data_IF_234478685418
#
_entry.id   IF_234478685418
#
_cell.length_a   1.000
_cell.length_b   1.000
_cell.length_c   1.000
_cell.angle_alpha   90.00
_cell.angle_beta   90.00
_cell.angle_gamma   90.00
#
_symmetry.space_group_name_H-M   'P 1'
#
loop_
_entity.id
_entity.type
_entity.pdbx_description
1 polymer ?
#
# COMPACT_ATOMS: atom_id res chain seq x y z
N UNK A 1 18.33 5.87 14.89
CA UNK A 1 17.75 5.62 13.54
C UNK A 1 17.16 3.97 13.19
N UNK A 2 16.05 3.84 12.62
CA UNK A 2 15.77 3.02 12.06
C UNK A 2 16.09 2.68 10.60
N UNK A 3 16.73 2.01 10.06
CA UNK A 3 17.07 1.81 8.73
C UNK A 3 15.98 1.28 8.11
N UNK A 4 16.06 2.23 6.53
CA UNK A 4 14.86 1.93 5.82
C UNK A 4 13.42 2.77 5.90
N UNK A 5 13.24 3.49 4.90
CA UNK A 5 12.10 4.29 4.95
C UNK A 5 12.78 5.90 3.92
N UNK A 6 12.13 6.26 2.86
CA UNK A 6 12.55 7.06 1.86
C UNK A 6 11.92 8.23 2.11
N UNK A 7 10.54 8.20 2.85
CA UNK A 7 9.74 9.38 2.70
C UNK A 7 9.53 9.80 4.25
N UNK A 8 10.28 9.32 5.39
CA UNK A 8 10.30 9.42 6.68
C UNK A 8 11.78 9.36 7.54
N UNK A 9 11.90 9.82 8.15
CA UNK A 9 12.95 9.41 9.54
C UNK A 9 12.38 8.92 10.54
N UNK A 10 12.72 7.75 10.83
CA UNK A 10 12.38 6.31 11.68
C UNK A 10 13.08 6.55 12.77
N UNK A 11 12.49 6.09 14.09
CA UNK A 11 13.18 5.94 15.58
C UNK A 11 12.77 5.44 16.45
N UNK A 12 13.34 4.79 16.46
CA UNK A 12 13.22 3.99 17.97
C UNK A 12 13.27 4.10 19.35
N UNK A 13 12.84 4.38 20.11
CA UNK A 13 12.76 5.52 21.50
C UNK A 13 12.19 4.07 22.01
N UNK A 14 12.84 4.44 23.80
CA UNK A 14 12.20 3.66 24.92
C UNK A 14 11.96 5.03 26.12
N UNK A 15 10.53 5.04 26.62
CA UNK A 15 10.38 5.45 27.85
C UNK A 15 9.47 4.60 28.91
N UNK A 16 10.38 4.70 29.95
CA UNK A 16 9.55 4.42 30.95
C UNK A 16 9.36 2.73 31.03
N UNK A 17 10.28 1.86 30.41
CA UNK A 17 10.27 0.58 29.81
C UNK A 17 9.61 0.07 28.86
N UNK A 18 8.78 1.06 28.18
CA UNK A 18 7.92 0.84 26.55
C UNK A 18 8.65 1.36 25.61
N UNK A 19 8.86 0.76 24.54
CA UNK A 19 9.35 1.32 23.06
C UNK A 19 8.48 1.99 22.37
N UNK A 20 8.58 2.63 21.37
CA UNK A 20 7.71 3.50 20.31
C UNK A 20 8.98 3.47 19.14
N UNK A 21 8.42 4.10 17.93
CA UNK A 21 8.27 4.01 16.72
C UNK A 21 7.92 5.80 16.40
N UNK A 22 9.28 6.67 16.26
CA UNK A 22 8.96 8.12 16.26
C UNK A 22 9.07 8.54 14.76
N UNK A 23 8.39 8.93 13.53
CA UNK A 23 8.48 8.71 12.50
C UNK A 23 8.22 10.71 12.28
N UNK A 24 9.63 11.10 11.59
CA UNK A 24 9.18 12.07 11.27
C UNK A 24 9.66 12.91 9.92
N UNK A 25 8.64 13.86 9.76
CA UNK A 25 8.86 13.55 7.68
C UNK A 25 7.56 14.86 7.36
N UNK A 26 8.09 15.48 6.43
CA UNK A 26 7.36 16.77 5.84
C UNK A 26 6.15 15.92 4.29
N UNK A 27 5.68 16.80 3.91
CA UNK A 27 4.99 16.39 2.82
C UNK A 27 5.92 16.69 1.84
N UNK A 28 5.57 15.46 0.46
CA UNK A 28 6.15 14.97 -0.68
C UNK A 28 5.13 14.97 -1.36
N UNK A 29 4.78 15.94 -1.91
CA UNK A 29 3.85 16.62 -3.41
C UNK A 29 4.22 15.59 -4.32
N UNK A 30 5.55 15.43 -4.46
CA UNK A 30 5.66 14.50 -6.27
C UNK A 30 5.51 13.30 -6.17
N UNK A 31 5.45 13.02 -4.45
CA UNK A 31 5.49 11.45 -4.41
C UNK A 31 3.26 10.98 -4.26
N UNK A 32 2.91 12.77 -4.13
CA UNK A 32 0.97 11.91 -3.29
C UNK A 32 1.20 11.81 -1.81
N UNK A 33 2.37 12.01 -1.03
CA UNK A 33 2.16 12.09 0.35
C UNK A 33 2.12 13.08 1.30
N UNK A 34 1.17 12.97 1.61
CA UNK A 34 0.65 14.43 2.64
C UNK A 34 0.34 13.99 4.24
N UNK A 35 1.24 14.18 4.96
CA UNK A 35 1.53 13.81 6.07
C UNK A 35 -0.33 14.13 6.93
N UNK A 36 -0.91 14.69 6.90
CA UNK A 36 -2.67 14.90 6.82
C UNK A 36 -3.15 13.57 7.24
N UNK A 37 -3.00 12.63 5.69
CA UNK A 37 -3.31 11.51 5.53
C UNK A 37 -2.99 10.45 5.86
N UNK A 38 -1.34 10.23 6.29
CA UNK A 38 -0.98 9.78 6.71
C UNK A 38 -1.53 9.16 8.33
N UNK A 39 -1.54 10.41 8.71
CA UNK A 39 -1.78 10.64 10.41
C UNK A 39 -3.33 9.94 10.23
N UNK A 40 -4.34 10.56 9.80
CA UNK A 40 -5.98 9.77 9.72
C UNK A 40 -5.82 8.72 8.92
N UNK A 41 -4.61 8.22 8.41
CA UNK A 41 -5.05 6.68 8.36
C UNK A 41 -4.45 5.98 9.01
N UNK A 42 -3.52 6.59 9.65
CA UNK A 42 -3.06 5.15 10.80
C UNK A 42 -3.74 5.44 12.20
N UNK A 43 -4.39 6.80 12.26
CA UNK A 43 -5.37 6.25 13.05
C UNK A 43 -6.77 5.73 12.89
N UNK A 44 -7.03 5.63 11.96
CA UNK A 44 -8.12 4.57 10.97
C UNK A 44 -7.90 3.13 11.46
N UNK A 45 -6.74 2.62 11.15
CA UNK A 45 -6.35 1.85 11.13
C UNK A 45 -5.91 0.85 12.35
N UNK A 46 -5.43 1.85 13.54
CA UNK A 46 -5.48 1.16 14.69
C UNK A 46 -7.04 1.17 15.32
N UNK A 47 -8.01 1.90 14.94
CA UNK A 47 -9.38 1.39 15.40
C UNK A 47 -9.75 0.58 14.77
N UNK A 48 -9.55 0.42 13.60
CA UNK A 48 -10.11 -1.16 12.95
C UNK A 48 -9.27 -2.05 13.22
N UNK A 49 -8.05 -2.25 13.96
CA UNK A 49 -7.22 -3.19 14.81
C UNK A 49 -6.21 -4.31 13.86
N UNK A 50 -6.04 -2.65 12.83
CA UNK A 50 -5.28 -3.56 11.44
C UNK A 50 -3.78 -2.49 11.83
N UNK A 51 -3.41 -2.04 12.55
CA UNK A 51 -2.23 -1.04 12.82
C UNK A 51 -1.75 -0.91 14.23
N UNK A 52 -0.64 -0.45 14.65
CA UNK A 52 -0.32 -0.64 16.28
C UNK A 52 -1.29 0.96 16.39
N UNK A 53 -0.75 1.09 17.84
CA UNK A 53 -1.79 2.43 18.48
C UNK A 53 -0.56 3.62 18.24
N UNK A 54 -1.44 4.64 17.76
CA UNK A 54 -1.19 5.88 17.76
C UNK A 54 -1.02 6.50 19.17
N UNK A 55 -0.12 6.76 19.55
CA UNK A 55 0.34 7.43 20.79
C UNK A 55 0.52 8.74 21.40
N UNK A 56 1.05 9.50 19.21
CA UNK A 56 1.15 10.97 19.84
C UNK A 56 1.05 11.51 17.90
N UNK A 57 0.18 12.54 17.63
CA UNK A 57 0.43 12.83 16.41
C UNK A 57 0.21 14.09 16.13
N UNK A 58 1.08 14.50 15.67
CA UNK A 58 0.48 16.34 15.04
C UNK A 58 1.34 16.32 13.31
N UNK A 59 1.37 17.33 12.90
CA UNK A 59 1.54 18.14 11.42
C UNK A 59 2.97 17.19 11.72
N UNK A 60 4.11 16.65 10.80
CA UNK A 60 5.21 16.30 10.52
C UNK A 60 5.70 15.24 11.85
N UNK A 61 5.20 14.47 12.81
CA UNK A 61 5.61 13.72 14.13
C UNK A 61 4.18 12.64 13.85
N UNK A 62 4.47 11.32 13.72
CA UNK A 62 4.07 10.65 14.50
C UNK A 62 4.51 9.46 15.04
N UNK A 63 4.09 9.23 16.51
CA UNK A 63 4.59 8.35 17.45
C UNK A 63 3.80 7.33 17.48
N UNK A 64 3.83 6.02 17.13
CA UNK A 64 3.59 4.60 17.21
C UNK A 64 3.62 3.78 18.39
N UNK A 65 2.81 2.79 19.01
CA UNK A 65 3.90 1.97 20.03
C UNK A 65 4.66 0.67 19.05
N UNK A 66 6.00 0.47 19.57
CA UNK A 66 6.59 -0.43 19.13
C UNK A 66 6.07 -1.79 18.47
N UNK A 67 5.96 -2.36 17.59
CA UNK A 67 5.55 -3.72 17.52
C UNK A 67 6.18 -5.26 17.62
N UNK A 68 7.10 -5.47 18.86
CA UNK A 68 7.45 -6.70 18.97
C UNK A 68 7.66 -7.95 18.13
N UNK A 69 7.60 -8.16 17.05
CA UNK A 69 7.90 -8.73 16.29
C UNK A 69 8.73 -8.72 14.82
N UNK A 70 8.39 -9.88 14.14
CA UNK A 70 9.13 -9.88 12.81
C UNK A 70 8.52 -9.20 11.42
N UNK A 71 9.56 -8.28 10.97
CA UNK A 71 9.16 -7.73 9.42
C UNK A 71 9.28 -9.00 8.88
N UNK A 72 8.19 -9.20 8.20
CA UNK A 72 8.21 -10.36 6.65
C UNK A 72 9.68 -9.88 5.33
N UNK A 73 9.47 -11.02 4.94
CA UNK A 73 10.64 -10.54 3.74
C UNK A 73 9.30 -11.43 2.17
N UNK A 74 9.80 -11.34 1.20
CA UNK A 74 8.93 -11.78 0.24
C UNK A 74 9.02 -13.12 0.40
N UNK A 75 9.54 -13.71 0.73
CA UNK A 75 9.99 -15.54 0.93
C UNK A 75 8.52 -15.80 1.85
N UNK A 76 8.69 -15.05 3.16
CA UNK A 76 7.36 -15.02 4.21
C UNK A 76 6.30 -15.00 3.57
N UNK A 77 6.18 -13.87 2.55
CA UNK A 77 4.99 -13.63 2.03
C UNK A 77 4.46 -14.81 1.39
N UNK A 78 5.29 -15.78 0.35
CA UNK A 78 4.93 -16.81 -0.30
C UNK A 78 4.59 -18.30 0.33
N UNK A 79 4.84 -18.21 1.73
CA UNK A 79 4.52 -18.98 2.27
C UNK A 79 2.89 -19.21 2.23
N UNK A 80 2.24 -20.15 2.02
CA UNK A 80 0.75 -20.52 2.01
C UNK A 80 -0.02 -20.03 3.29
N UNK A 81 0.14 -20.58 3.89
CA UNK A 81 -0.44 -19.92 5.66
C UNK A 81 0.09 -19.07 5.70
N UNK A 82 1.51 -18.01 5.45
CA UNK A 82 1.28 -16.69 5.73
C UNK A 82 0.38 -15.79 4.69
N UNK A 83 -0.16 -16.10 2.99
CA UNK A 83 -1.36 -15.82 2.07
C UNK A 83 -2.54 -16.11 3.16
N UNK A 84 -2.99 -17.01 3.83
CA UNK A 84 -4.04 -17.41 4.50
C UNK A 84 -4.20 -16.52 5.59
N UNK A 85 -3.59 -16.00 5.87
CA UNK A 85 -3.03 -14.76 7.36
C UNK A 85 -3.33 -13.12 6.19
N UNK A 86 -2.32 -13.24 5.91
CA UNK A 86 -2.60 -12.28 4.70
C UNK A 86 -3.90 -10.90 4.18
N UNK A 87 -4.79 -11.85 3.77
CA UNK A 87 -5.78 -12.01 2.57
C UNK A 87 -7.24 -11.81 3.59
N UNK A 88 -7.26 -12.19 5.13
CA UNK A 88 -8.14 -11.64 6.07
C UNK A 88 -7.65 -10.02 6.13
N UNK A 89 -6.59 -10.02 6.99
CA UNK A 89 -6.25 -8.75 7.21
C UNK A 89 -6.35 -7.41 5.92
N UNK A 90 -6.20 -7.69 4.58
CA UNK A 90 -6.38 -7.16 3.48
C UNK A 90 -7.57 -6.94 3.38
N UNK A 91 -8.66 -8.07 3.56
CA UNK A 91 -10.07 -7.62 3.35
C UNK A 91 -10.45 -6.41 4.44
N UNK A 92 -10.16 -6.71 5.61
CA UNK A 92 -10.20 -5.92 6.71
C UNK A 92 -9.85 -4.67 6.44
N UNK A 93 -8.70 -4.00 6.05
CA UNK A 93 -8.16 -2.64 5.16
C UNK A 93 -9.56 -2.26 4.71
N UNK A 94 -9.53 -2.62 3.30
CA UNK A 94 -10.41 -2.73 2.56
C UNK A 94 -11.97 -2.02 3.12
N UNK A 95 -12.54 -2.92 4.07
CA UNK A 95 -13.82 -2.97 4.54
C UNK A 95 -14.00 -2.18 5.75
N UNK A 96 -13.31 -2.16 6.71
CA UNK A 96 -12.96 -1.59 8.03
C UNK A 96 -12.36 -0.39 8.21
N UNK A 97 -11.40 0.11 7.57
CA UNK A 97 -10.62 1.24 7.98
C UNK A 97 -11.98 2.47 7.47
N UNK A 98 -12.63 2.35 6.14
CA UNK A 98 -13.37 3.76 6.19
C UNK A 98 -14.48 3.70 7.11
N UNK A 99 -14.85 2.75 8.16
CA UNK A 99 -15.62 2.87 9.25
C UNK A 99 -14.88 3.90 10.27
N UNK A 100 -13.58 3.89 10.27
CA UNK A 100 -13.26 5.02 11.28
C UNK A 100 -12.41 5.67 10.64
N UNK A 101 -12.39 6.10 9.72
CA UNK A 101 -11.82 7.11 8.82
C UNK A 101 -12.34 8.82 9.24
N UNK A 102 -11.80 9.41 9.42
CA UNK A 102 -12.16 10.95 9.51
C UNK A 102 -11.56 12.09 9.21
N UNK A 103 -12.30 13.11 8.32
CA UNK A 103 -11.89 14.33 7.55
C UNK A 103 -11.66 13.82 5.90
N UNK A 104 -10.77 14.64 5.66
CA UNK A 104 -11.18 14.08 4.12
C UNK A 104 -9.97 13.08 3.49
N UNK A 105 -10.73 12.29 2.73
CA UNK A 105 -9.50 11.15 2.00
C UNK A 105 -8.98 11.49 0.92
N UNK A 106 -7.43 10.66 0.56
CA UNK A 106 -7.16 11.04 -1.01
C UNK A 106 -7.78 9.48 -1.45
N UNK A 107 -7.23 10.31 -2.80
CA UNK A 107 -7.58 9.00 -4.04
C UNK A 107 -6.57 8.53 -4.42
N UNK A 108 -5.85 7.26 -4.15
CA UNK A 108 -4.84 7.11 -5.37
C UNK A 108 -5.33 6.64 -6.27
N UNK A 109 -5.49 7.13 -7.33
CA UNK A 109 -5.73 6.33 -8.92
C UNK A 109 -3.96 6.10 -9.40
N UNK A 110 -3.55 5.20 -9.69
CA UNK A 110 -2.15 4.69 -9.93
C UNK A 110 -2.32 5.38 -11.92
N UNK A 111 -2.87 5.17 -12.50
CA UNK A 111 -3.08 6.51 -13.92
C UNK A 111 -2.97 7.69 -14.18
N UNK A 112 -3.47 8.14 -12.81
CA UNK A 112 -3.35 9.69 -12.67
C UNK A 112 -1.45 10.15 -12.51
N UNK A 113 -1.55 8.95 -11.12
CA UNK A 113 -0.08 9.07 -10.25
C UNK A 113 0.92 8.92 -12.02
N UNK A 114 0.74 7.67 -12.60
CA UNK A 114 1.36 7.75 -13.83
C UNK A 114 1.07 9.26 -14.96
N UNK A 115 0.50 9.75 -14.96
CA UNK A 115 0.48 11.00 -15.76
C UNK A 115 1.42 12.26 -15.05
N UNK A 116 1.04 12.36 -13.76
CA UNK A 116 1.61 13.70 -13.14
C UNK A 116 2.98 12.94 -12.91
N UNK A 117 3.95 12.06 -12.80
CA UNK A 117 4.95 11.53 -12.68
C UNK A 117 5.73 11.82 -14.42
N UNK A 118 5.19 11.50 -15.43
CA UNK A 118 5.96 11.85 -16.57
C UNK A 118 5.45 13.20 -16.68
N UNK A 119 4.58 14.04 -16.47
CA UNK A 119 4.57 15.35 -16.66
C UNK A 119 6.06 15.72 -16.07
N UNK A 120 5.82 15.42 -14.38
CA UNK A 120 7.23 15.98 -14.15
C UNK A 120 8.75 14.97 -14.71
N UNK A 121 8.56 14.35 -15.17
CA UNK A 121 10.10 13.60 -15.70
C UNK A 121 9.93 14.63 -17.09
N UNK A 122 8.96 15.19 -17.75
CA UNK A 122 9.47 16.03 -19.22
C UNK A 122 9.86 17.04 -18.74
N UNK A 123 9.57 17.95 -17.66
CA UNK A 123 9.85 19.12 -17.01
C UNK A 123 11.17 19.34 -16.72
N UNK A 124 11.39 18.38 -16.22
CA UNK A 124 13.10 18.12 -15.59
C UNK A 124 14.01 17.54 -16.05
N UNK A 125 13.63 17.27 -17.08
CA UNK A 125 14.08 16.74 -18.53
C UNK A 125 15.38 15.80 -18.46
N UNK A 126 14.39 15.03 -17.73
CA UNK A 126 15.07 12.92 -17.29
C UNK A 126 15.59 13.05 -18.89
N UNK A 127 16.41 11.64 -18.26
CA UNK A 127 17.14 10.96 -19.40
C UNK A 127 15.80 9.92 -20.37
N UNK A 128 14.19 9.92 -19.24
CA UNK A 128 13.06 9.05 -19.46
C UNK A 128 12.38 9.67 -20.75
N UNK A 129 12.30 10.93 -20.80
CA UNK A 129 11.87 11.64 -22.14
C UNK A 129 11.47 11.20 -23.12
N UNK A 130 12.16 10.90 -23.72
CA UNK A 130 12.01 10.03 -24.87
C UNK A 130 11.22 8.12 -25.09
N UNK A 131 10.75 8.11 -23.81
CA UNK A 131 10.64 6.54 -23.91
C UNK A 131 8.73 7.11 -23.14
N UNK A 132 8.64 8.08 -22.84
CA UNK A 132 7.39 8.53 -22.29
C UNK A 132 5.64 8.55 -22.61
N UNK A 133 6.10 8.87 -23.92
CA UNK A 133 5.00 8.80 -24.55
C UNK A 133 4.59 7.19 -24.98
N UNK A 134 5.73 6.39 -25.35
CA UNK A 134 5.04 4.50 -25.30
C UNK A 134 4.66 4.51 -23.85
N UNK A 135 5.13 4.56 -22.99
CA UNK A 135 4.70 4.11 -21.39
C UNK A 135 3.31 4.65 -21.30
N UNK A 136 3.29 5.90 -21.20
CA UNK A 136 2.25 6.55 -21.24
C UNK A 136 0.71 5.94 -22.37
N UNK A 137 1.18 5.56 -23.59
CA UNK A 137 0.17 4.47 -24.44
C UNK A 137 -0.45 3.27 -23.86
N UNK A 138 1.17 2.86 -23.10
CA UNK A 138 0.52 1.81 -22.46
C UNK A 138 -0.11 1.99 -20.99
N UNK A 139 0.17 3.03 -20.45
CA UNK A 139 -0.52 3.30 -19.33
C UNK A 139 -2.33 3.51 -19.60
N UNK A 140 -2.36 4.14 -20.95
CA UNK A 140 -3.53 4.18 -21.28
C UNK A 140 -5.09 2.67 -21.88
N UNK A 141 -3.59 2.24 -22.48
CA UNK A 141 -4.09 0.83 -22.90
C UNK A 141 -4.32 -0.22 -21.49
N UNK A 142 -3.61 0.12 -20.60
CA UNK A 142 -4.03 -0.58 -19.01
C UNK A 142 -5.50 -0.11 -18.21
N UNK A 143 -5.43 1.55 -18.51
CA UNK A 143 -6.31 2.21 -17.90
C UNK A 143 -8.34 1.54 -18.23
N UNK A 144 -8.16 1.73 -20.09
CA UNK A 144 -8.81 0.66 -20.50
C UNK A 144 -9.52 -0.44 -20.40
N UNK A 145 -8.29 -1.71 -20.38
CA UNK A 145 -8.91 -2.83 -19.88
C UNK A 145 -9.21 -3.17 -18.38
N UNK A 146 -8.71 -1.89 -17.45
CA UNK A 146 -9.20 -2.14 -16.05
C UNK A 146 -10.28 -2.22 -16.17
N UNK A 147 -10.54 -0.84 -16.84
CA UNK A 147 -12.26 -0.44 -16.39
C UNK A 147 -12.86 0.16 -15.59
N UNK A 148 -14.11 -0.14 -15.00
CA UNK A 148 -14.80 0.23 -13.84
C UNK A 148 -14.27 -0.02 -12.80
N UNK A 149 -13.99 0.37 -11.69
CA UNK A 149 -13.42 -0.50 -10.35
C UNK A 149 -14.32 -0.23 -9.44
N UNK A 150 -14.88 -1.11 -8.29
CA UNK A 150 -15.14 -1.16 -7.23
C UNK A 150 -14.20 -0.30 -6.51
N UNK A 151 -14.80 0.84 -5.42
CA UNK A 151 -14.14 1.63 -4.25
C UNK A 151 -13.56 0.99 -3.15
N UNK A 152 -12.78 0.52 -2.63
CA UNK A 152 -12.07 0.48 -1.32
C UNK A 152 -10.99 1.43 -0.42
N UNK A 153 -10.75 1.25 0.58
CA UNK A 153 -9.64 1.96 1.49
C UNK A 153 -8.33 0.90 1.01
N UNK A 154 -7.46 1.75 0.25
CA UNK A 154 -5.99 0.91 -0.03
C UNK A 154 -5.12 0.95 0.94
N UNK A 155 -4.19 0.33 0.99
CA UNK A 155 -2.58 0.66 1.91
C UNK A 155 -1.81 1.10 0.62
N UNK A 156 -1.94 0.82 -0.74
CA UNK A 156 -1.55 1.27 -1.81
C UNK A 156 -0.23 0.95 -2.21
N UNK A 157 0.44 0.09 -1.55
CA UNK A 157 2.33 -0.23 -0.80
C UNK A 157 2.44 -1.27 -0.13
N UNK A 158 2.53 -2.40 -0.80
CA UNK A 158 2.14 -3.90 0.10
C UNK A 158 3.32 -4.46 -0.19
N UNK A 159 4.42 -3.90 0.66
CA UNK A 159 5.41 -4.57 0.51
C UNK A 159 5.63 -5.40 1.35
N UNK A 160 6.38 -6.72 1.50
CA UNK A 160 6.83 -7.31 2.97
C UNK A 160 6.86 -6.95 3.68
N UNK A 161 7.90 -5.71 3.59
CA UNK A 161 8.54 -4.96 4.68
C UNK A 161 7.37 -4.41 5.60
N UNK A 162 6.53 -3.89 5.35
CA UNK A 162 5.10 -2.99 5.67
C UNK A 162 4.33 -4.28 6.72
N UNK A 163 4.76 -5.83 6.64
CA UNK A 163 3.85 -6.17 7.66
C UNK A 163 4.49 -7.10 8.68
N UNK A 164 4.15 -7.07 10.08
CA UNK A 164 5.18 -7.58 10.50
C UNK A 164 4.17 -8.33 11.59
N UNK A 165 5.12 -9.85 11.82
CA UNK A 165 4.38 -10.44 12.41
C UNK A 165 4.94 -11.28 14.40
N UNK A 166 3.94 -10.73 15.11
CA UNK A 166 4.42 -10.94 16.61
C UNK A 166 4.09 -12.28 17.01
N UNK A 167 3.66 -13.47 16.42
CA UNK A 167 3.65 -14.73 16.63
C UNK A 167 2.04 -14.97 17.07
N UNK A 168 1.45 -13.79 17.63
CA UNK A 168 -0.26 -13.84 17.79
C UNK A 168 -0.94 -13.57 16.44
N UNK A 169 -0.74 -12.18 16.10
CA UNK A 169 -1.27 -11.56 14.82
C UNK A 169 -0.66 -10.81 14.00
N UNK A 170 -1.08 -10.64 12.68
CA UNK A 170 -0.13 -9.81 11.59
C UNK A 170 -0.63 -8.83 11.96
N UNK A 171 0.13 -7.48 11.51
CA UNK A 171 0.22 -6.11 11.57
C UNK A 171 1.02 -5.66 10.08
N UNK A 172 -0.09 -4.77 9.90
CA UNK A 172 0.62 -3.71 9.27
C UNK A 172 0.59 -1.90 8.54
N UNK A 173 1.51 -1.63 8.58
CA UNK A 173 2.00 -0.22 8.84
C UNK A 173 2.58 0.28 7.39
N UNK A 174 2.76 1.60 7.72
CA UNK A 174 3.18 2.60 6.40
C UNK A 174 1.89 2.98 6.10
N UNK A 175 1.55 4.01 6.15
CA UNK A 175 0.09 4.57 5.43
C UNK A 175 0.41 5.75 4.49
N UNK A 176 1.65 5.46 4.31
CA UNK A 176 2.10 7.07 3.41
C UNK A 176 1.06 7.36 2.13
N UNK A 177 0.84 6.15 1.36
CA UNK A 177 0.13 5.88 0.20
C UNK A 177 -1.20 5.67 0.57
N UNK A 178 -2.20 5.35 1.48
CA UNK A 178 -2.98 5.22 1.79
C UNK A 178 -4.26 5.92 1.41
N UNK A 179 -5.09 5.48 0.70
CA UNK A 179 -6.47 6.20 0.05
C UNK A 179 -7.38 5.52 -0.87
N UNK A 180 -8.45 5.82 -0.99
CA UNK A 180 -9.30 5.49 -1.86
C UNK A 180 -8.80 4.66 -3.22
N UNK A 181 -9.01 3.13 -3.72
CA UNK A 181 -8.76 2.94 -5.22
C UNK A 181 -9.06 1.67 -5.17
N UNK A 182 -9.41 1.28 -6.06
CA UNK A 182 -9.24 -0.49 -6.83
C UNK A 182 -8.92 -1.32 -5.72
N UNK A 183 -9.65 -2.36 -5.49
CA UNK A 183 -8.95 -3.53 -4.91
C UNK A 183 -7.87 -4.25 -4.90
N UNK A 184 -8.17 -4.14 -6.67
CA UNK A 184 -7.63 -4.64 -7.78
C UNK A 184 -5.57 -4.11 -7.73
N UNK A 185 -5.50 -2.89 -7.25
CA UNK A 185 -4.15 -2.72 -6.84
C UNK A 185 -3.38 -3.34 -5.72
N UNK A 186 -4.09 -3.34 -4.84
CA UNK A 186 -3.34 -3.67 -3.52
C UNK A 186 -3.30 -5.06 -4.04
N UNK A 187 -4.09 -5.73 -4.40
CA UNK A 187 -3.41 -7.06 -5.06
C UNK A 187 -2.95 -7.69 -5.84
N UNK A 188 -2.75 -6.44 -6.70
CA UNK A 188 -1.64 -6.51 -7.74
C UNK A 188 -0.72 -6.28 -7.29
N UNK A 189 -0.25 -5.33 -6.72
CA UNK A 189 0.96 -4.50 -5.66
C UNK A 189 1.43 -5.99 -5.06
N UNK A 190 0.40 -6.47 -4.05
CA UNK A 190 1.10 -8.06 -2.97
C UNK A 190 1.45 -8.85 -4.06
N UNK A 191 1.19 -8.92 -5.23
CA UNK A 191 1.39 -10.08 -6.32
C UNK A 191 3.25 -9.24 -6.50
N UNK A 192 3.26 -8.24 -7.20
CA UNK A 192 4.83 -7.83 -8.02
C UNK A 192 5.75 -7.98 -6.65
N UNK A 193 5.28 -7.32 -5.73
CA UNK A 193 6.28 -6.92 -5.22
C UNK A 193 6.83 -8.54 -3.77
N UNK A 194 6.18 -9.20 -4.30
CA UNK A 194 6.30 -10.38 -3.08
C UNK A 194 6.24 -11.33 -4.13
N UNK A 195 6.55 -11.55 -5.48
CA UNK A 195 6.95 -12.36 -7.22
C UNK A 195 6.06 -13.50 -6.56
N UNK A 196 4.81 -13.48 -6.42
CA UNK A 196 3.74 -14.62 -6.04
C UNK A 196 3.65 -15.70 -7.48
N UNK A 197 3.37 -16.69 -7.56
CA UNK A 197 2.96 -17.51 -8.67
C UNK A 197 1.88 -17.52 -9.21
N UNK A 198 1.96 -17.69 -10.33
CA UNK A 198 0.22 -17.30 -10.94
C UNK A 198 -0.71 -18.93 -9.78
N UNK A 199 -0.28 -19.67 -9.37
CA UNK A 199 -1.09 -20.25 -8.70
C UNK A 199 -1.65 -19.69 -7.58
N UNK A 200 -0.51 -19.39 -6.77
CA UNK A 200 -0.39 -18.47 -5.60
C UNK A 200 -1.94 -16.77 -6.14
N UNK A 201 -1.79 -16.19 -6.79
CA UNK A 201 -2.42 -15.28 -7.76
C UNK A 201 -3.92 -15.58 -7.75
N UNK A 202 -4.05 -16.88 -8.21
CA UNK A 202 -5.15 -17.26 -8.56
C UNK A 202 -6.30 -17.20 -7.41
N UNK A 203 -5.58 -18.35 -6.12
CA UNK A 203 -5.96 -18.71 -4.92
C UNK A 203 -6.06 -17.31 -4.07
N UNK A 204 -5.02 -16.32 -4.12
CA UNK A 204 -5.48 -15.30 -3.52
C UNK A 204 -6.70 -14.26 -4.11
N UNK A 205 -6.76 -14.09 -5.52
CA UNK A 205 -8.09 -13.67 -5.97
C UNK A 205 -9.32 -14.00 -5.45
N UNK A 206 -9.33 -16.05 -5.75
CA UNK A 206 -10.33 -16.29 -5.25
C UNK A 206 -10.45 -16.14 -3.63
N UNK A 207 -9.95 -16.34 -2.77
CA UNK A 207 -10.15 -16.39 -1.35
C UNK A 207 -10.68 -14.23 -0.97
N UNK A 208 -10.17 -13.63 -1.31
CA UNK A 208 -10.39 -12.49 -1.36
C UNK A 208 -11.87 -11.97 -1.76
N UNK A 209 -12.57 -12.41 -2.99
CA UNK A 209 -13.78 -12.00 -3.43
C UNK A 209 -14.65 -13.88 -3.07
N UNK A 210 -13.95 -14.99 -2.77
CA UNK A 210 -15.28 -15.50 -2.34
C UNK A 210 -15.56 -15.97 -3.19
N UNK A 211 -15.30 -16.74 -4.66
CA UNK A 211 -15.50 -16.95 -6.07
C UNK A 211 -15.03 -17.15 -6.88
N UNK A 212 -14.37 -17.78 -7.88
CA UNK A 212 -13.86 -18.30 -8.61
C UNK A 212 -13.95 -16.73 -9.59
N UNK A 213 -12.44 -16.35 -10.10
CA UNK A 213 -12.33 -15.38 -10.76
C UNK A 213 -12.57 -15.83 -12.73
N UNK A 214 -13.84 -15.30 -12.90
CA UNK A 214 -13.86 -15.09 -14.29
C UNK A 214 -12.67 -14.31 -15.41
N UNK A 215 -12.33 -15.06 -16.98
CA UNK A 215 -11.28 -14.19 -17.45
C UNK A 215 -10.76 -13.22 -17.88
N UNK A 216 -12.48 -12.35 -17.11
CA UNK A 216 -12.55 -10.93 -17.91
C UNK A 216 -11.44 -9.90 -16.49
N UNK A 217 -12.56 -10.78 -15.55
CA UNK A 217 -11.67 -10.09 -14.22
C UNK A 217 -10.12 -10.34 -13.94
N UNK A 218 -9.60 -11.93 -13.96
CA UNK A 218 -8.08 -11.99 -13.96
C UNK A 218 -7.56 -11.09 -15.31
N UNK A 219 -8.06 -10.69 -16.65
CA UNK A 219 -7.38 -9.60 -17.25
C UNK A 219 -7.46 -8.59 -16.51
N UNK A 220 -8.30 -7.67 -15.99
CA UNK A 220 -8.35 -6.83 -15.48
C UNK A 220 -7.51 -6.16 -14.23
N UNK A 221 -7.22 -7.40 -13.53
CA UNK A 221 -6.45 -7.62 -12.69
C UNK A 221 -4.73 -7.50 -12.91
N UNK A 222 -4.55 -8.57 -14.03
CA UNK A 222 -3.33 -8.49 -14.56
C UNK A 222 -3.09 -6.94 -15.29
N UNK A 223 -3.66 -6.28 -15.65
CA UNK A 223 -3.98 -4.94 -16.18
C UNK A 223 -3.31 -4.09 -15.02
N UNK A 224 -4.13 -3.70 -13.74
CA UNK A 224 -3.38 -3.50 -12.64
C UNK A 224 -2.63 -3.33 -12.11
N UNK A 225 -1.82 -4.93 -12.29
CA UNK A 225 -0.85 -5.26 -11.77
C UNK A 225 0.17 -5.13 -12.48
N UNK A 226 0.44 -4.56 -14.02
CA UNK A 226 1.35 -3.79 -14.45
C UNK A 226 0.94 -2.67 -14.52
N UNK A 227 0.17 -2.15 -14.31
CA UNK A 227 0.07 -0.49 -13.74
C UNK A 227 1.02 -0.24 -12.48
N UNK A 228 0.45 -1.38 -11.95
CA UNK A 228 1.80 -1.14 -10.44
C UNK A 228 2.87 -1.11 -10.70
N UNK A 229 3.69 -2.19 -11.18
CA UNK A 229 4.89 -2.24 -12.08
C UNK A 229 5.22 -0.92 -12.81
N UNK A 230 4.42 -0.29 -13.51
CA UNK A 230 5.10 1.18 -14.69
C UNK A 230 4.83 2.28 -13.31
N UNK A 231 4.77 1.94 -12.29
CA UNK A 231 4.44 3.02 -11.07
C UNK A 231 6.15 3.02 -11.03
N UNK A 232 6.82 1.73 -10.74
CA UNK A 232 7.85 1.56 -9.98
C UNK A 232 9.15 2.21 -10.77
#
# INVERSE_FOLDING_TARGET
>A
PLRGGITNTNFVVSDRGERFVVRIGEDIPVHGVMRFNEQAASLASFEAGVSPEVVYAEPGALVLRFIEGQTLTPENVRQDDMLERIIPLLTKVHKTIPRYFKGPSLVFWVFHVLRDYAQTLRQDESRMSGELDTLMTTADNLEKEVGAIDLVYGHNDLLAANFIDDGDRLWLVDWDYAGYNSPLFDLGGLASNNELSPEQEQWMLKTYYGTEICRNDFRRYEAMKCASLLRE
#
